data_IF_645357298605
#
_entry.id   IF_645357298605
#
_cell.length_a   1.000
_cell.length_b   1.000
_cell.length_c   1.000
_cell.angle_alpha   90.00
_cell.angle_beta   90.00
_cell.angle_gamma   90.00
#
_symmetry.space_group_name_H-M   'P 1'
#
loop_
_entity.id
_entity.type
_entity.pdbx_description
1 polymer ?
#
# COMPACT_ATOMS: atom_id res chain seq x y z
N UNK A 1 -2.21 -36.65 32.83
CA UNK A 1 -1.47 -37.31 31.83
C UNK A 1 -0.98 -36.76 30.96
N UNK A 2 -1.09 -36.14 30.05
CA UNK A 2 -0.86 -34.95 28.91
C UNK A 2 0.77 -34.09 29.77
N UNK A 3 0.22 -33.03 30.51
CA UNK A 3 0.11 -32.27 30.85
C UNK A 3 1.80 -32.66 32.31
N UNK A 4 1.41 -34.08 32.65
CA UNK A 4 1.95 -34.22 34.04
C UNK A 4 3.03 -35.24 33.63
N UNK A 5 2.92 -36.18 32.42
CA UNK A 5 3.90 -37.10 31.88
C UNK A 5 4.55 -36.40 30.77
N UNK A 6 4.50 -35.03 30.40
CA UNK A 6 5.35 -34.45 29.15
C UNK A 6 4.84 -35.26 27.68
N UNK A 7 4.10 -36.17 27.64
CA UNK A 7 3.96 -36.86 26.61
C UNK A 7 3.13 -36.53 25.46
N UNK A 8 3.64 -36.51 23.96
CA UNK A 8 2.26 -35.92 23.28
C UNK A 8 0.89 -36.95 23.37
N UNK A 9 -0.26 -36.12 23.53
CA UNK A 9 -1.82 -36.91 22.92
C UNK A 9 -2.11 -36.43 21.63
N UNK A 10 -2.34 -37.02 20.88
CA UNK A 10 -3.54 -36.77 19.50
C UNK A 10 -5.06 -37.01 19.85
N UNK A 11 -5.76 -35.68 19.18
CA UNK A 11 -7.35 -35.95 19.40
C UNK A 11 -7.68 -35.87 18.21
N UNK A 12 -8.77 -36.20 18.57
CA UNK A 12 -9.64 -36.49 16.60
C UNK A 12 -11.16 -35.69 17.09
N UNK A 13 -11.31 -34.69 16.64
CA UNK A 13 -12.19 -33.94 16.73
C UNK A 13 -13.68 -34.20 15.83
N UNK A 14 -14.46 -35.21 15.58
CA UNK A 14 -15.32 -35.38 14.52
C UNK A 14 -16.64 -34.13 14.47
N UNK A 15 -16.58 -33.65 13.81
CA UNK A 15 -17.23 -32.45 13.51
C UNK A 15 -17.57 -32.32 11.95
N UNK A 16 -18.21 -31.32 11.17
CA UNK A 16 -19.15 -31.06 10.70
C UNK A 16 -19.05 -29.63 10.24
N UNK A 17 -18.55 -29.26 8.56
CA UNK A 17 -18.36 -27.97 7.80
C UNK A 17 -19.47 -27.63 7.45
N UNK A 18 -20.45 -27.28 8.55
CA UNK A 18 -22.07 -26.52 7.54
C UNK A 18 -22.04 -25.80 6.51
N UNK A 19 -20.58 -24.96 6.50
CA UNK A 19 -21.08 -23.89 5.32
C UNK A 19 -19.69 -24.63 3.84
N UNK A 20 -19.99 -23.52 3.20
CA UNK A 20 -19.29 -23.90 2.09
C UNK A 20 -17.40 -23.52 2.54
N UNK A 21 -17.18 -24.57 1.49
CA UNK A 21 -15.19 -24.69 1.77
C UNK A 21 -14.64 -23.18 1.89
N UNK A 22 -15.15 -21.90 0.94
CA UNK A 22 -14.48 -20.95 1.23
C UNK A 22 -15.75 -19.89 0.87
N UNK A 23 -15.62 -18.65 0.17
CA UNK A 23 -16.40 -17.40 -0.25
C UNK A 23 -16.99 -17.57 -1.29
N UNK A 24 -16.04 -18.44 -1.98
CA UNK A 24 -15.76 -18.32 -3.68
C UNK A 24 -16.23 -20.14 -4.13
N UNK A 25 -16.87 -20.85 -2.98
CA UNK A 25 -17.52 -22.34 -2.97
C UNK A 25 -18.96 -22.31 -3.07
N UNK A 26 -18.75 -23.69 -4.01
CA UNK A 26 -20.48 -23.94 -3.77
C UNK A 26 -20.63 -25.01 -3.54
N UNK A 27 -20.98 -25.35 -2.25
CA UNK A 27 -21.01 -27.08 -1.67
C UNK A 27 -22.20 -27.83 -1.71
N UNK A 28 -23.39 -27.14 -2.96
CA UNK A 28 -24.69 -27.86 -3.35
C UNK A 28 -24.20 -28.76 -3.97
N UNK A 29 -23.66 -28.38 -4.75
CA UNK A 29 -22.65 -29.41 -5.76
C UNK A 29 -21.98 -30.45 -5.69
N UNK A 30 -21.46 -31.02 -4.62
CA UNK A 30 -20.94 -31.86 -3.95
C UNK A 30 -21.46 -32.83 -3.30
N UNK A 31 -22.30 -32.11 -2.01
CA UNK A 31 -22.66 -32.49 -0.33
C UNK A 31 -24.20 -32.41 -0.63
N UNK A 32 -25.31 -33.72 -0.19
CA UNK A 32 -26.47 -33.38 -0.37
C UNK A 32 -27.14 -32.57 0.66
N UNK A 33 -28.03 -31.74 0.26
CA UNK A 33 -28.77 -30.89 0.71
C UNK A 33 -29.23 -31.13 2.87
N UNK A 34 -29.72 -32.25 2.54
CA UNK A 34 -30.10 -32.89 3.74
C UNK A 34 -29.42 -33.28 4.60
N UNK A 35 -28.19 -33.87 4.17
CA UNK A 35 -26.88 -33.88 5.10
C UNK A 35 -26.23 -32.76 5.90
N UNK A 36 -26.40 -31.68 5.34
CA UNK A 36 -26.15 -30.13 5.85
C UNK A 36 -27.41 -29.95 7.07
N UNK A 37 -28.24 -29.72 6.31
CA UNK A 37 -29.18 -29.73 7.68
C UNK A 37 -29.68 -30.51 8.57
N UNK A 38 -29.61 -31.66 8.93
CA UNK A 38 -29.22 -32.59 9.66
C UNK A 38 -28.15 -31.90 10.41
N UNK A 39 -27.51 -31.48 10.29
CA UNK A 39 -25.94 -31.43 10.92
C UNK A 39 -26.55 -29.75 11.31
N UNK A 40 -26.72 -28.90 10.58
CA UNK A 40 -27.29 -27.43 11.12
C UNK A 40 -28.17 -27.80 12.48
N UNK A 41 -29.46 -28.69 12.18
CA UNK A 41 -30.63 -28.55 13.11
C UNK A 41 -30.37 -29.54 13.94
N UNK A 42 -30.14 -30.73 14.64
CA UNK A 42 -30.07 -31.89 15.16
C UNK A 42 -28.72 -32.15 15.87
N UNK A 43 -27.70 -31.85 15.23
CA UNK A 43 -26.68 -31.80 15.70
C UNK A 43 -25.40 -30.08 16.08
N UNK A 44 -26.18 -29.43 15.96
CA UNK A 44 -25.68 -28.04 16.55
C UNK A 44 -24.94 -27.72 17.83
N UNK A 45 -23.91 -27.64 17.63
CA UNK A 45 -22.83 -27.82 18.70
C UNK A 45 -23.05 -26.59 19.67
N UNK A 46 -23.53 -25.09 19.36
CA UNK A 46 -23.80 -24.35 20.22
C UNK A 46 -25.49 -24.02 20.73
N UNK A 47 -25.94 -24.86 19.88
CA UNK A 47 -27.79 -25.20 20.16
C UNK A 47 -27.62 -26.38 21.49
N UNK A 48 -26.68 -27.31 21.57
CA UNK A 48 -26.55 -28.34 22.22
C UNK A 48 -25.85 -27.60 23.76
N UNK A 49 -24.82 -26.91 23.33
CA UNK A 49 -23.92 -26.17 24.83
C UNK A 49 -25.27 -25.65 25.98
N UNK A 50 -25.89 -24.91 24.55
CA UNK A 50 -27.00 -23.81 25.29
C UNK A 50 -28.27 -24.28 25.92
N UNK A 51 -28.90 -25.36 25.50
CA UNK A 51 -29.83 -26.01 25.83
C UNK A 51 -29.35 -26.57 27.48
N UNK A 52 -27.74 -27.36 27.64
CA UNK A 52 -27.22 -27.85 28.55
C UNK A 52 -26.60 -26.61 29.88
N UNK A 53 -26.41 -25.28 29.32
CA UNK A 53 -26.59 -24.11 30.57
C UNK A 53 -27.28 -23.65 30.89
N UNK A 54 -28.27 -23.57 30.01
CA UNK A 54 -29.86 -23.41 30.69
C UNK A 54 -30.28 -24.24 31.91
N UNK A 55 -30.35 -25.86 31.23
CA UNK A 55 -30.74 -26.19 32.26
C UNK A 55 -29.86 -26.30 33.75
N UNK A 56 -28.84 -25.75 33.84
CA UNK A 56 -28.22 -25.02 34.98
C UNK A 56 -28.51 -23.86 35.51
N UNK A 57 -29.20 -23.41 34.63
CA UNK A 57 -29.89 -21.97 35.37
C UNK A 57 -29.06 -21.07 34.93
N UNK A 58 -27.73 -20.88 34.17
CA UNK A 58 -26.52 -20.19 33.70
C UNK A 58 -27.03 -19.22 32.44
N UNK A 59 -27.79 -19.75 32.01
CA UNK A 59 -28.13 -18.86 30.58
C UNK A 59 -29.79 -18.99 30.57
N UNK A 60 -30.09 -17.81 29.82
CA UNK A 60 -31.76 -17.49 29.35
C UNK A 60 -31.53 -16.30 28.41
N UNK A 61 -32.98 -16.78 28.04
CA UNK A 61 -33.57 -15.72 26.61
C UNK A 61 -33.39 -14.61 26.38
N UNK A 62 -32.87 -13.17 27.71
CA UNK A 62 -32.51 -11.95 27.91
C UNK A 62 -30.79 -12.10 27.93
N UNK A 63 -30.40 -12.91 28.43
CA UNK A 63 -28.92 -12.64 28.53
C UNK A 63 -28.42 -13.33 26.73
N UNK A 64 -28.45 -14.36 26.16
CA UNK A 64 -28.69 -14.53 24.54
C UNK A 64 -28.86 -12.94 23.68
N UNK A 65 -29.73 -12.35 24.20
CA UNK A 65 -30.48 -11.56 23.11
C UNK A 65 -29.48 -10.24 23.25
N UNK A 66 -29.19 -10.00 24.56
CA UNK A 66 -27.92 -8.85 25.17
C UNK A 66 -26.60 -9.41 24.44
N UNK A 67 -26.48 -10.50 24.60
CA UNK A 67 -24.93 -10.74 23.92
C UNK A 67 -24.92 -10.38 22.34
N UNK A 68 -25.84 -10.96 21.77
CA UNK A 68 -26.21 -10.77 19.94
C UNK A 68 -26.18 -9.69 19.57
N UNK A 69 -26.78 -8.51 20.27
CA UNK A 69 -27.05 -7.17 20.31
C UNK A 69 -26.03 -6.23 20.38
N UNK A 70 -25.20 -6.89 21.63
CA UNK A 70 -23.59 -6.04 21.67
C UNK A 70 -22.77 -6.81 20.86
N UNK A 71 -22.73 -8.27 20.17
CA UNK A 71 -21.67 -8.39 19.51
C UNK A 71 -21.85 -7.86 17.84
N UNK A 72 -23.39 -7.52 17.58
CA UNK A 72 -23.83 -6.80 16.56
C UNK A 72 -23.55 -5.62 16.47
N UNK A 73 -23.65 -4.45 17.80
CA UNK A 73 -23.04 -3.25 17.74
C UNK A 73 -21.18 -3.48 17.32
N UNK A 74 -20.35 -4.06 18.13
CA UNK A 74 -19.33 -4.31 17.92
C UNK A 74 -18.85 -5.04 16.68
N UNK A 75 -19.41 -5.49 15.36
CA UNK A 75 -19.09 -5.26 14.79
C UNK A 75 -19.67 -4.75 13.43
N UNK A 76 -20.29 -3.39 13.35
CA UNK A 76 -21.32 -2.82 12.89
C UNK A 76 -20.36 -1.32 12.22
N UNK A 77 -19.22 -1.48 13.20
CA UNK A 77 -18.19 -0.20 12.40
C UNK A 77 -16.87 -1.09 11.87
N UNK A 78 -17.18 -2.20 11.50
CA UNK A 78 -16.29 -3.03 10.17
C UNK A 78 -16.73 -2.67 8.92
N UNK A 79 -17.93 -2.36 8.57
CA UNK A 79 -18.66 -2.30 7.80
C UNK A 79 -18.75 -0.76 6.89
N UNK A 80 -17.96 0.31 7.21
CA UNK A 80 -17.82 1.57 6.92
C UNK A 80 -17.73 1.92 5.23
N UNK A 81 -18.36 2.11 4.59
CA UNK A 81 -17.77 1.87 2.93
C UNK A 81 -16.98 3.50 2.71
N UNK A 82 -16.43 4.08 3.57
CA UNK A 82 -15.67 4.69 3.58
C UNK A 82 -14.60 4.02 4.16
N UNK A 83 -14.24 3.36 4.85
CA UNK A 83 -13.04 2.37 5.31
C UNK A 83 -12.20 2.23 3.71
N UNK A 84 -11.18 2.70 3.53
CA UNK A 84 -10.62 2.57 2.71
C UNK A 84 -9.85 1.01 2.83
N UNK A 85 -10.31 0.14 2.80
CA UNK A 85 -10.11 -1.20 3.00
C UNK A 85 -9.52 -2.00 1.53
N UNK A 86 -10.00 -1.47 0.54
CA UNK A 86 -9.13 -1.64 -0.55
C UNK A 86 -7.87 -1.28 -1.06
N UNK A 87 -7.43 -0.52 -0.39
CA UNK A 87 -6.10 0.24 -0.07
C UNK A 87 -5.18 -0.44 0.62
N UNK A 88 -5.48 -1.51 -0.34
CA UNK A 88 -4.50 -2.92 0.65
C UNK A 88 -2.91 -2.76 1.11
N UNK A 89 -2.40 -1.84 0.30
CA UNK A 89 -1.15 -1.13 0.95
C UNK A 89 -0.42 0.02 2.11
N UNK A 90 -1.89 0.45 2.45
CA UNK A 90 -2.20 1.37 3.82
C UNK A 90 -2.27 0.43 4.89
N UNK A 91 -2.05 -1.26 4.61
CA UNK A 91 -1.98 -2.13 5.53
C UNK A 91 -0.43 -2.14 5.82
N UNK A 92 -0.34 -2.10 7.08
CA UNK A 92 1.39 -2.22 7.76
C UNK A 92 2.14 -3.35 7.23
N UNK A 93 1.95 -4.30 7.21
CA UNK A 93 2.10 -5.84 6.79
C UNK A 93 2.71 -5.73 5.42
N UNK A 94 1.28 -5.16 4.43
CA UNK A 94 1.60 -5.68 3.26
C UNK A 94 2.52 -4.53 2.62
N UNK A 95 3.00 -3.08 3.07
CA UNK A 95 3.51 -1.63 2.95
C UNK A 95 4.91 -2.24 3.38
N UNK A 96 5.21 -3.26 4.22
CA UNK A 96 6.89 -3.46 4.36
C UNK A 96 7.03 -4.59 3.41
N UNK A 97 6.03 -5.62 2.90
CA UNK A 97 5.75 -6.46 1.47
C UNK A 97 6.47 -5.37 0.64
N UNK A 98 6.29 -4.49 -0.01
CA UNK A 98 6.38 -3.44 -0.79
C UNK A 98 7.67 -2.83 -0.66
N UNK A 99 8.03 -2.24 0.66
CA UNK A 99 9.13 -2.06 0.57
C UNK A 99 10.29 -2.68 0.68
N UNK A 100 10.17 -4.31 1.18
CA UNK A 100 11.34 -5.35 0.48
C UNK A 100 11.09 -6.00 -0.98
N UNK A 101 10.22 -5.72 -1.46
CA UNK A 101 10.63 -5.81 -3.00
C UNK A 101 11.29 -4.25 -3.27
N UNK A 102 11.39 -3.48 -2.89
CA UNK A 102 12.10 -2.46 -3.66
C UNK A 102 13.41 -2.46 -3.19
N UNK A 103 13.85 -2.68 -1.59
CA UNK A 103 15.13 -3.16 -1.14
C UNK A 103 15.64 -3.81 -2.21
N UNK A 104 15.39 -5.16 -1.89
CA UNK A 104 15.86 -6.53 -2.24
C UNK A 104 15.48 -6.90 -4.17
N UNK A 105 14.75 -6.23 -4.63
CA UNK A 105 14.24 -6.44 -5.77
C UNK A 105 15.13 -6.31 -7.01
N UNK A 106 15.01 -6.71 -7.75
CA UNK A 106 16.27 -6.63 -9.61
C UNK A 106 15.54 -5.15 -9.40
N UNK A 107 16.76 -4.38 -10.70
CA UNK A 107 16.45 -3.51 -11.37
C UNK A 107 14.91 -3.46 -12.06
N UNK A 108 14.80 -4.22 -12.99
CA UNK A 108 13.44 -4.45 -13.31
C UNK A 108 12.25 -4.52 -12.42
N UNK A 109 12.25 -5.20 -10.96
CA UNK A 109 11.21 -5.10 -10.12
C UNK A 109 10.87 -3.32 -9.56
N UNK A 110 11.98 -2.93 -9.33
CA UNK A 110 12.19 -1.45 -8.55
C UNK A 110 11.55 -0.52 -9.66
N UNK A 111 11.74 -0.80 -11.02
CA UNK A 111 11.35 0.07 -12.21
C UNK A 111 9.88 -0.10 -12.45
N UNK A 112 9.36 -1.35 -12.18
CA UNK A 112 7.92 -1.89 -12.06
C UNK A 112 7.00 -1.07 -11.05
N UNK A 113 7.75 -0.90 -10.34
CA UNK A 113 7.37 0.05 -9.02
C UNK A 113 7.16 1.16 -8.54
N UNK A 114 8.24 1.67 -9.53
CA UNK A 114 8.04 2.91 -9.70
C UNK A 114 7.05 3.86 -10.68
N UNK A 115 6.71 3.16 -11.58
CA UNK A 115 5.94 3.22 -12.79
C UNK A 115 4.18 2.89 -12.11
N UNK A 116 3.94 2.00 -11.08
CA UNK A 116 2.98 1.54 -10.33
C UNK A 116 2.55 2.63 -9.39
N UNK A 117 4.01 3.45 -8.93
CA UNK A 117 3.52 4.62 -7.73
C UNK A 117 2.78 5.59 -9.06
N UNK A 118 3.32 5.76 -9.89
CA UNK A 118 3.37 7.02 -11.02
C UNK A 118 1.64 7.00 -11.70
N UNK A 119 1.62 5.37 -12.15
CA UNK A 119 0.08 5.20 -12.19
C UNK A 119 -0.60 5.01 -10.90
N UNK A 120 -0.58 5.15 -10.02
CA UNK A 120 -1.36 5.18 -8.61
C UNK A 120 -1.55 7.10 -7.82
N UNK A 121 -0.73 7.41 -8.84
CA UNK A 121 -0.61 9.31 -8.21
C UNK A 121 -1.88 9.66 -9.41
N UNK A 122 -1.95 9.48 -10.82
CA UNK A 122 -2.93 9.55 -11.62
C UNK A 122 -4.60 9.66 -11.23
N UNK A 123 -4.73 8.75 -9.97
CA UNK A 123 -6.17 8.25 -9.22
C UNK A 123 -6.17 9.56 -8.29
N UNK A 124 -6.89 10.50 -8.25
CA UNK A 124 -7.62 11.45 -7.36
C UNK A 124 -7.63 11.12 -6.06
N UNK A 125 -8.08 9.62 -5.97
CA UNK A 125 -8.40 8.55 -4.69
C UNK A 125 -7.64 8.23 -3.92
N UNK A 126 -6.06 8.15 -4.86
CA UNK A 126 -4.90 7.31 -3.77
C UNK A 126 -4.26 8.14 -3.22
N UNK A 127 -4.52 9.60 -3.20
CA UNK A 127 -3.60 10.17 -2.57
C UNK A 127 -2.98 10.20 -0.94
N UNK A 128 -4.12 9.77 -0.10
CA UNK A 128 -3.36 9.08 1.18
C UNK A 128 -2.35 8.21 0.94
N UNK A 129 -2.29 7.25 -0.02
CA UNK A 129 -1.47 6.54 -0.52
C UNK A 129 -0.18 7.01 -0.88
N UNK A 130 -0.08 8.32 -1.91
CA UNK A 130 0.83 9.12 -2.37
C UNK A 130 1.56 9.79 -0.75
N UNK A 131 0.79 9.73 -0.03
CA UNK A 131 0.89 10.51 1.21
C UNK A 131 2.13 9.46 1.93
N UNK A 132 1.95 8.46 2.15
CA UNK A 132 2.05 7.11 3.21
C UNK A 132 3.18 7.04 2.53
N UNK A 133 3.86 6.40 1.07
CA UNK A 133 4.58 6.46 0.47
C UNK A 133 5.60 7.23 0.09
N UNK A 134 5.96 8.66 0.01
CA UNK A 134 6.42 9.66 0.40
C UNK A 134 6.75 9.89 2.02
N UNK A 135 6.09 9.18 2.56
CA UNK A 135 6.59 9.76 4.32
C UNK A 135 7.79 8.49 4.83
N UNK A 136 7.86 7.68 3.49
CA UNK A 136 8.89 7.09 3.91
C UNK A 136 10.18 6.98 3.53
N UNK A 137 11.00 7.24 4.16
CA UNK A 137 12.38 7.40 4.17
C UNK A 137 13.32 6.46 3.30
N UNK A 138 12.79 5.20 3.89
CA UNK A 138 13.56 4.03 3.17
C UNK A 138 13.39 3.84 1.53
N UNK A 139 11.91 4.17 1.24
CA UNK A 139 10.95 4.36 -0.17
C UNK A 139 12.18 5.39 -0.38
N UNK A 140 12.03 6.29 -0.51
CA UNK A 140 12.53 7.50 -1.35
C UNK A 140 14.06 7.29 -1.07
N UNK A 141 14.81 6.80 -0.40
CA UNK A 141 16.34 6.48 -0.71
C UNK A 141 16.42 5.44 -1.66
N UNK A 142 15.82 4.18 -1.85
CA UNK A 142 16.02 3.29 -2.58
C UNK A 142 15.38 3.73 -4.26
N UNK A 143 14.34 4.92 -3.92
CA UNK A 143 14.02 5.48 -5.65
C UNK A 143 15.60 6.39 -6.05
N UNK A 144 16.13 6.82 -4.99
CA UNK A 144 17.18 7.86 -5.46
C UNK A 144 18.21 6.47 -5.61
N UNK A 145 18.57 5.79 -5.21
CA UNK A 145 19.28 4.75 -5.70
C UNK A 145 19.42 3.99 -7.06
N UNK A 146 18.19 3.80 -7.43
CA UNK A 146 17.84 3.44 -8.87
C UNK A 146 18.00 4.25 -9.81
N UNK A 147 18.10 5.68 -9.29
CA UNK A 147 18.04 6.83 -9.94
C UNK A 147 19.73 7.16 -10.30
N UNK A 148 20.44 6.66 -9.33
CA UNK A 148 21.91 6.95 -9.21
C UNK A 148 22.92 5.91 -10.30
N UNK A 149 22.07 5.00 -9.99
CA UNK A 149 22.95 3.23 -10.67
C UNK A 149 22.94 3.41 -12.19
N UNK A 150 24.07 4.09 -12.18
CA UNK A 150 24.80 4.47 -13.71
C UNK A 150 25.98 3.64 -14.47
N UNK A 151 25.57 2.25 -13.94
CA UNK A 151 26.61 1.24 -14.01
C UNK A 151 25.90 0.36 -15.64
N UNK A 152 24.98 0.54 -16.30
CA UNK A 152 24.00 -0.28 -16.93
C UNK A 152 24.00 0.77 -18.50
N UNK A 153 24.82 -0.07 -19.81
CA UNK A 153 23.79 0.99 -20.71
C UNK A 153 22.28 1.34 -21.39
N UNK A 154 21.32 0.01 -20.06
CA UNK A 154 20.47 -0.23 -20.61
C UNK A 154 19.68 0.51 -19.60
N UNK A 155 20.10 1.58 -18.99
CA UNK A 155 19.72 2.40 -17.04
C UNK A 155 18.23 3.16 -17.78
N UNK A 156 18.49 3.84 -18.83
CA UNK A 156 18.10 4.90 -19.09
C UNK A 156 15.72 4.81 -18.96
N UNK A 157 15.59 4.03 -18.86
CA UNK A 157 14.04 2.73 -18.45
C UNK A 157 13.70 2.92 -16.92
N UNK A 158 14.97 2.76 -16.00
CA UNK A 158 15.06 2.74 -14.80
C UNK A 158 15.16 3.83 -14.27
N UNK A 159 16.09 5.03 -14.84
CA UNK A 159 16.45 6.36 -14.31
C UNK A 159 14.96 7.16 -14.60
N UNK A 160 14.11 7.19 -15.90
CA UNK A 160 12.83 7.55 -16.23
C UNK A 160 11.72 6.96 -15.35
N UNK A 161 11.82 5.86 -14.91
CA UNK A 161 10.35 5.28 -14.09
C UNK A 161 10.71 6.11 -12.75
N UNK A 162 12.00 6.51 -11.68
CA UNK A 162 12.48 6.81 -10.76
C UNK A 162 12.21 8.61 -11.28
N UNK A 163 12.53 8.91 -12.03
CA UNK A 163 12.03 10.32 -12.48
C UNK A 163 10.34 10.58 -12.48
N UNK A 164 9.84 9.71 -12.98
CA UNK A 164 8.12 9.72 -12.84
C UNK A 164 7.86 9.77 -11.19
N UNK A 165 8.07 8.93 -10.68
CA UNK A 165 7.64 8.05 -9.37
C UNK A 165 8.18 9.21 -8.54
N UNK A 166 9.28 9.81 -8.59
CA UNK A 166 9.66 11.21 -7.73
C UNK A 166 8.54 12.23 -7.88
N UNK A 167 8.77 12.83 -9.42
CA UNK A 167 7.42 13.63 -9.85
C UNK A 167 6.37 13.50 -9.34
N UNK A 168 5.37 12.57 -9.37
CA UNK A 168 4.23 12.31 -8.85
C UNK A 168 4.00 11.86 -7.22
N UNK A 169 5.08 11.56 -6.83
CA UNK A 169 5.29 11.80 -5.24
C UNK A 169 5.43 13.33 -4.79
N UNK A 170 5.79 14.10 -5.71
CA UNK A 170 5.98 15.50 -5.15
C UNK A 170 4.81 16.64 -5.78
N UNK A 171 3.55 15.79 -5.97
CA UNK A 171 2.45 16.37 -6.16
C UNK A 171 2.22 16.82 -4.65
N UNK A 172 2.35 15.86 -3.69
CA UNK A 172 1.97 15.97 -2.52
C UNK A 172 2.99 17.06 -1.56
N UNK A 173 2.07 18.12 -1.38
CA UNK A 173 2.68 19.26 -0.41
C UNK A 173 3.94 18.54 0.28
N UNK A 174 3.76 17.52 1.32
CA UNK A 174 4.77 17.36 2.46
C UNK A 174 5.94 16.57 2.03
N UNK A 175 5.56 15.92 0.72
CA UNK A 175 6.18 14.97 0.76
C UNK A 175 7.77 15.57 -0.51
N UNK A 176 7.69 16.78 -0.55
CA UNK A 176 8.19 17.94 -1.48
C UNK A 176 9.90 18.29 -0.81
N UNK A 177 9.41 18.52 0.36
CA UNK A 177 10.98 18.59 1.38
C UNK A 177 11.55 17.28 1.61
N UNK A 178 10.89 16.04 1.77
CA UNK A 178 11.28 14.97 2.33
C UNK A 178 12.21 14.52 1.00
N UNK A 179 11.71 14.78 0.02
CA UNK A 179 12.37 14.26 -1.57
C UNK A 179 13.55 14.83 -1.52
N UNK A 180 13.89 16.34 -1.39
CA UNK A 180 14.98 17.23 -1.42
C UNK A 180 15.95 16.70 -0.33
N UNK A 181 15.38 16.09 1.11
CA UNK A 181 16.39 15.56 1.90
C UNK A 181 16.75 14.54 1.08
N UNK A 182 16.07 13.42 0.85
CA UNK A 182 16.34 12.17 0.33
C UNK A 182 17.65 12.27 -1.05
N UNK A 183 17.80 13.72 -1.73
CA UNK A 183 18.96 13.68 -2.58
C UNK A 183 18.18 13.80 -4.05
N UNK A 184 16.83 14.09 -3.98
CA UNK A 184 15.70 13.88 -5.45
C UNK A 184 16.66 14.86 -6.52
N UNK A 185 16.89 15.83 -5.91
CA UNK A 185 17.22 17.15 -6.42
C UNK A 185 19.08 16.76 -7.40
N UNK A 186 19.87 15.87 -6.46
CA UNK A 186 20.83 15.89 -6.32
C UNK A 186 21.21 14.78 -7.31
N UNK A 187 20.42 13.80 -7.41
CA UNK A 187 19.90 12.54 -8.13
C UNK A 187 20.09 13.28 -9.68
N UNK A 188 18.74 14.07 -9.75
CA UNK A 188 18.51 14.73 -11.05
C UNK A 188 19.44 15.57 -11.91
N UNK A 189 20.34 16.39 -11.09
CA UNK A 189 21.62 16.92 -11.40
C UNK A 189 22.42 16.19 -12.26
N UNK A 190 22.86 14.83 -11.89
CA UNK A 190 23.29 14.12 -11.97
C UNK A 190 23.43 13.25 -13.75
N UNK A 191 22.53 12.67 -13.63
CA UNK A 191 22.13 12.13 -14.88
C UNK A 191 21.73 13.02 -16.02
N UNK A 192 21.86 12.28 -17.55
CA UNK A 192 22.23 12.14 -18.63
C UNK A 192 20.86 13.35 -19.25
N UNK A 193 21.50 14.46 -20.32
CA UNK A 193 20.71 15.11 -20.76
C UNK A 193 19.17 14.82 -21.15
N UNK A 194 18.94 13.76 -21.75
CA UNK A 194 17.67 13.11 -21.98
C UNK A 194 17.08 12.86 -20.83
N UNK A 195 17.22 12.45 -19.73
CA UNK A 195 16.85 12.04 -17.95
C UNK A 195 16.33 13.84 -17.85
N UNK A 196 16.98 14.81 -18.27
CA UNK A 196 16.81 15.89 -17.54
C UNK A 196 15.82 16.82 -18.16
N UNK A 197 16.22 16.22 -19.67
CA UNK A 197 15.02 17.14 -20.51
C UNK A 197 13.23 15.73 -20.28
N UNK A 198 13.27 14.63 -19.68
CA UNK A 198 12.38 14.10 -19.57
C UNK A 198 11.38 14.64 -18.39
N UNK A 199 12.49 14.31 -17.41
CA UNK A 199 12.36 15.21 -16.38
C UNK A 199 11.28 17.06 -15.77
N UNK A 200 11.99 17.75 -17.09
CA UNK A 200 11.50 18.87 -17.47
C UNK A 200 9.84 18.89 -17.66
N UNK A 201 9.64 17.46 -18.95
CA UNK A 201 8.46 17.16 -19.37
C UNK A 201 7.12 16.76 -18.52
N UNK A 202 7.98 15.93 -17.20
CA UNK A 202 6.80 15.37 -16.10
C UNK A 202 6.39 16.33 -15.23
N UNK A 203 7.00 17.91 -15.36
CA UNK A 203 6.96 19.20 -14.45
C UNK A 203 7.58 18.84 -13.33
N UNK A 204 8.52 18.52 -13.80
CA UNK A 204 9.87 19.07 -11.79
C UNK A 204 9.85 20.44 -11.77
N UNK A 205 9.55 21.74 -13.20
CA UNK A 205 9.76 22.76 -12.63
C UNK A 205 9.00 23.10 -12.32
N UNK A 206 7.51 22.86 -12.23
CA UNK A 206 6.71 23.61 -11.61
C UNK A 206 6.63 23.30 -10.02
N UNK A 207 6.92 21.33 -9.73
CA UNK A 207 7.19 21.38 -8.91
C UNK A 207 7.97 22.00 -7.86
N UNK A 208 9.23 22.48 -8.41
CA UNK A 208 10.33 23.04 -7.93
C UNK A 208 10.16 24.72 -7.38
N UNK A 209 9.00 25.47 -8.37
CA UNK A 209 8.58 26.48 -8.38
C UNK A 209 7.62 26.74 -7.16
N UNK A 210 6.76 25.61 -7.11
CA UNK A 210 5.81 25.38 -5.74
C UNK A 210 6.83 24.94 -4.59
N UNK A 211 7.82 24.37 -4.39
CA UNK A 211 8.63 24.54 -3.27
C UNK A 211 9.31 25.54 -3.14
N UNK A 212 9.50 26.22 -4.03
CA UNK A 212 10.05 27.77 -3.50
C UNK A 212 9.20 28.51 -2.76
N UNK A 213 8.17 28.67 -2.91
CA UNK A 213 6.98 29.58 -2.71
C UNK A 213 6.58 28.42 -1.53
N UNK A 214 6.76 27.83 -0.97
CA UNK A 214 6.35 27.21 0.28
C UNK A 214 7.27 27.63 1.59
N UNK A 215 6.99 27.49 2.61
CA UNK A 215 7.60 27.37 3.92
C UNK A 215 8.78 26.53 4.03
N UNK A 216 9.44 25.32 3.34
CA UNK A 216 10.86 24.75 3.04
C UNK A 216 11.58 25.47 3.76
N UNK A 217 12.42 24.78 3.86
CA UNK A 217 14.14 24.97 4.60
C UNK A 217 15.19 25.94 3.90
N UNK A 218 15.66 26.74 4.24
CA UNK A 218 16.49 27.46 3.17
C UNK A 218 17.32 26.83 2.33
N UNK A 219 18.01 25.83 2.95
CA UNK A 219 18.91 24.57 2.08
C UNK A 219 18.08 23.86 1.05
N UNK A 220 16.91 23.58 1.45
CA UNK A 220 15.64 22.90 0.50
C UNK A 220 15.60 23.90 -1.01
N UNK A 221 15.80 25.16 -0.03
CA UNK A 221 15.10 26.22 -1.25
C UNK A 221 16.72 26.63 -2.20
N UNK A 222 18.00 26.64 -1.78
CA UNK A 222 19.04 26.34 -2.24
C UNK A 222 19.39 25.29 -3.14
N UNK A 223 18.90 24.14 -3.10
CA UNK A 223 19.09 22.81 -3.91
C UNK A 223 18.37 23.49 -5.26
N UNK A 224 16.90 23.78 -4.70
CA UNK A 224 15.80 23.86 -5.66
C UNK A 224 16.12 25.05 -6.66
N UNK A 225 16.65 26.13 -6.50
CA UNK A 225 17.33 27.26 -7.26
C UNK A 225 18.67 26.86 -8.12
N UNK A 226 19.33 25.58 -7.32
CA UNK A 226 20.79 25.49 -8.27
C UNK A 226 20.36 24.34 -9.74
N UNK A 227 18.70 23.51 -9.07
CA UNK A 227 18.34 22.62 -10.34
C UNK A 227 17.94 23.66 -11.46
N UNK A 228 17.01 24.57 -10.73
CA UNK A 228 16.15 25.72 -12.03
C UNK A 228 17.46 26.46 -13.01
N UNK A 229 18.79 26.50 -12.40
CA UNK A 229 19.71 27.38 -13.00
C UNK A 229 19.92 26.15 -14.11
N UNK A 230 20.36 25.03 -13.56
CA UNK A 230 21.12 23.85 -14.62
C UNK A 230 19.99 23.91 -15.96
N UNK A 231 18.30 23.57 -15.27
CA UNK A 231 17.32 23.36 -16.25
C UNK A 231 17.06 24.52 -17.23
N UNK A 232 17.62 25.61 -16.95
CA UNK A 232 17.03 26.77 -17.61
C UNK A 232 17.93 26.68 -18.84
N UNK A 233 19.13 26.13 -19.02
CA UNK A 233 19.98 26.02 -20.65
C UNK A 233 19.07 25.37 -21.37
N UNK A 234 18.35 24.55 -21.02
CA UNK A 234 17.48 23.27 -21.44
C UNK A 234 15.91 24.33 -22.36
N UNK A 235 15.20 24.62 -20.88
CA UNK A 235 14.21 25.41 -20.99
C UNK A 235 13.87 26.50 -22.09
N UNK A 236 15.24 27.16 -22.56
CA UNK A 236 15.10 28.77 -22.98
C UNK A 236 15.42 28.20 -24.88
N UNK A 237 15.83 26.78 -24.84
CA UNK A 237 15.75 26.14 -26.72
C UNK A 237 14.54 25.97 -26.93
N UNK A 238 13.78 25.17 -25.99
CA UNK A 238 12.26 24.93 -26.79
C UNK A 238 11.10 26.32 -26.72
N UNK A 239 11.39 26.91 -26.27
CA UNK A 239 10.40 28.27 -26.10
C UNK A 239 11.12 29.51 -26.88
N UNK A 240 12.06 28.98 -27.87
CA UNK A 240 12.03 30.46 -28.70
C UNK A 240 11.21 29.80 -30.13
N UNK A 241 10.23 30.45 -30.50
CA UNK A 241 9.58 30.68 -32.14
C UNK A 241 10.41 30.31 -32.88
N UNK A 242 10.41 29.59 -33.72
CA UNK A 242 11.50 29.12 -35.20
C UNK A 242 10.80 30.41 -35.79
N UNK A 243 11.48 31.21 -35.52
CA UNK A 243 11.38 32.42 -36.91
C UNK A 243 11.20 32.24 -38.04
N UNK A 244 9.80 32.42 -39.10
CA UNK A 244 9.58 31.76 -40.71
C UNK A 244 10.45 33.24 -41.01
#
# INVERSE_FOLDING_TARGET
>A
MAVTERKPVLIEALTYRVGHHSMSDDSTKYRPINEIELWRSARDSVARFRKWIERNGWWNCKAESELRNNVRQELLPLDDPTSNHLNILTQDPKFQSFLQLFQKGTTKIKTCLCNLIDSAASSSHSQDLIFLLGNSQKLLQEIIILLDDNNNNNNSEASMAAIKAISSLSTVEPNREKLVRAGAIDGIIRESGAAREEAIGEGVLSQLLLLLQSQCSARTKTKARMLLKLLRSKWVSENVPKQV
#
